data_IF_667106145874
#
_entry.id   IF_667106145874
#
_cell.length_a   1.000
_cell.length_b   1.000
_cell.length_c   1.000
_cell.angle_alpha   90.00
_cell.angle_beta   90.00
_cell.angle_gamma   90.00
#
_symmetry.space_group_name_H-M   'P 1'
#
loop_
_entity.id
_entity.type
_entity.pdbx_description
1 polymer ?
#
# COMPACT_ATOMS: atom_id res chain seq x y z
N UNK A 1 -22.10 -17.06 3.11
CA UNK A 1 -20.55 -16.23 3.37
C UNK A 1 -20.24 -15.01 2.48
N UNK A 2 -20.15 -13.38 2.53
CA UNK A 2 -19.82 -12.73 2.16
C UNK A 2 -19.03 -12.92 0.90
N UNK A 3 -19.36 -12.82 -0.31
CA UNK A 3 -18.16 -12.65 -1.04
C UNK A 3 -17.18 -11.52 -0.84
N UNK A 4 -16.22 -11.65 -1.10
CA UNK A 4 -14.72 -10.78 -0.81
C UNK A 4 -14.93 -9.88 -2.24
N UNK A 5 -15.17 -8.51 -2.32
CA UNK A 5 -15.49 -7.44 -3.19
C UNK A 5 -14.82 -6.32 -3.20
N UNK A 6 -14.01 -5.94 -2.24
CA UNK A 6 -13.23 -5.05 -1.81
C UNK A 6 -11.64 -5.37 -1.46
N UNK A 7 -10.62 -5.04 -1.37
CA UNK A 7 -9.28 -5.76 -0.96
C UNK A 7 -8.51 -4.35 -0.55
N UNK A 8 -8.31 -3.97 0.89
CA UNK A 8 -7.82 -2.88 0.92
C UNK A 8 -6.19 -3.07 1.01
N UNK A 9 -5.19 -2.91 0.90
CA UNK A 9 -3.74 -3.26 1.29
C UNK A 9 -3.22 -1.93 2.06
N UNK A 10 -2.67 -1.88 3.14
CA UNK A 10 -2.15 -0.60 3.98
C UNK A 10 -0.49 -1.20 4.24
N UNK A 11 0.17 -0.41 3.78
CA UNK A 11 1.70 -1.19 3.74
C UNK A 11 2.44 -0.33 4.63
N UNK A 12 3.08 -0.89 5.43
CA UNK A 12 3.67 -0.29 6.32
C UNK A 12 5.06 -0.79 5.98
N UNK A 13 6.64 0.07 6.71
CA UNK A 13 7.80 -0.04 6.56
C UNK A 13 9.06 -0.80 7.58
N UNK A 14 10.16 -1.10 7.32
CA UNK A 14 10.98 -1.49 7.81
C UNK A 14 11.13 -1.59 9.26
N UNK A 15 10.38 -2.52 9.69
CA UNK A 15 10.40 -3.22 11.08
C UNK A 15 10.26 -4.66 10.77
N UNK A 16 10.87 -5.44 11.78
CA UNK A 16 10.76 -6.81 11.94
C UNK A 16 9.57 -6.80 12.66
N UNK A 17 8.91 -8.43 13.01
CA UNK A 17 7.54 -8.66 13.19
C UNK A 17 8.33 -8.29 15.44
N UNK A 18 9.01 -8.52 15.01
CA UNK A 18 9.44 -8.64 16.65
C UNK A 18 9.41 -6.98 17.55
N UNK A 19 9.97 -6.22 16.38
CA UNK A 19 10.23 -4.36 16.90
C UNK A 19 8.73 -4.15 17.09
N UNK A 20 7.60 -4.78 16.09
CA UNK A 20 5.74 -4.33 16.39
C UNK A 20 5.24 -4.95 17.13
N UNK A 21 5.20 -6.05 17.39
CA UNK A 21 3.99 -6.80 17.86
C UNK A 21 4.54 -7.38 19.33
N UNK A 22 3.63 -7.04 20.03
CA UNK A 22 3.83 -7.34 21.25
C UNK A 22 4.72 -5.34 22.16
N UNK A 23 5.03 -4.82 21.21
CA UNK A 23 5.98 -3.74 21.27
C UNK A 23 5.27 -2.57 22.51
N UNK A 24 5.77 -1.85 22.98
CA UNK A 24 4.70 -0.54 23.97
C UNK A 24 4.94 0.41 23.16
N UNK A 25 5.74 0.16 21.81
CA UNK A 25 5.76 1.39 20.55
C UNK A 25 4.59 1.33 20.01
N UNK A 26 3.78 0.32 20.03
CA UNK A 26 2.66 -0.25 18.75
C UNK A 26 1.19 -1.28 19.69
N UNK A 27 1.14 -0.69 20.44
CA UNK A 27 0.01 -1.21 21.03
C UNK A 27 -1.70 -1.21 20.43
N UNK A 28 -1.57 -0.36 19.01
CA UNK A 28 -2.85 -0.70 18.27
C UNK A 28 -2.55 -1.79 16.95
N UNK A 29 -1.19 -1.90 16.70
CA UNK A 29 -1.33 -3.10 15.46
C UNK A 29 -0.97 -4.32 16.93
N UNK A 30 -0.40 -4.07 18.02
CA UNK A 30 -0.73 -5.81 18.89
C UNK A 30 -2.09 -5.49 18.99
N UNK A 31 -2.88 -5.31 19.26
CA UNK A 31 -4.14 -5.58 19.50
C UNK A 31 -5.25 -5.41 18.32
N UNK A 32 -4.57 -5.46 16.85
CA UNK A 32 -5.08 -6.04 15.77
C UNK A 32 -4.99 -7.02 15.52
N UNK A 33 -3.32 -8.10 15.67
CA UNK A 33 -2.69 -8.81 15.72
C UNK A 33 -4.01 -10.29 16.78
N UNK A 34 -4.30 -9.66 17.28
CA UNK A 34 -4.84 -10.52 18.17
C UNK A 34 -6.38 -10.49 18.37
N UNK A 35 -6.65 -9.69 17.47
CA UNK A 35 -8.65 -10.08 17.07
C UNK A 35 -8.77 -10.41 15.23
N UNK A 36 -7.40 -10.22 14.36
CA UNK A 36 -7.51 -10.50 13.28
C UNK A 36 -6.28 -11.63 13.39
N UNK A 37 -7.12 -12.36 11.93
CA UNK A 37 -5.64 -13.52 11.75
C UNK A 37 -4.24 -12.80 10.81
N UNK A 38 -3.59 -12.91 11.55
CA UNK A 38 -1.95 -12.54 11.58
C UNK A 38 -0.96 -13.74 10.97
N UNK A 39 -0.76 -13.09 9.68
CA UNK A 39 0.52 -14.15 9.25
C UNK A 39 1.54 -13.94 9.89
N UNK A 40 2.46 -15.38 10.29
CA UNK A 40 3.23 -15.50 10.73
C UNK A 40 4.93 -16.15 10.24
N UNK A 41 4.46 -16.00 9.52
CA UNK A 41 5.56 -16.49 7.98
C UNK A 41 5.51 -16.10 6.29
N UNK A 42 5.44 -14.32 7.10
CA UNK A 42 5.61 -13.09 5.71
C UNK A 42 6.59 -12.91 5.79
N UNK A 43 7.84 -12.55 4.59
CA UNK A 43 8.89 -12.24 4.26
C UNK A 43 9.07 -11.12 3.10
N UNK A 44 10.44 -10.89 3.22
CA UNK A 44 10.78 -10.33 2.20
C UNK A 44 11.01 -10.55 0.64
N UNK A 45 10.86 -10.33 -0.37
CA UNK A 45 11.53 -11.26 -1.66
C UNK A 45 12.89 -10.19 -2.19
N UNK A 46 13.13 -8.90 -1.54
CA UNK A 46 14.05 -8.47 -1.91
C UNK A 46 14.64 -7.37 -1.01
N UNK A 47 15.69 -6.71 -1.42
CA UNK A 47 16.16 -5.18 -0.46
C UNK A 47 16.69 -4.71 -1.55
N UNK A 48 16.65 -3.39 -1.49
CA UNK A 48 15.69 -2.51 -0.22
C UNK A 48 14.31 -2.09 -0.53
N UNK A 49 13.69 -1.19 0.11
CA UNK A 49 11.85 -1.49 -0.34
C UNK A 49 11.44 -1.59 -1.84
N UNK A 50 11.91 -1.19 -2.73
CA UNK A 50 11.37 -1.18 -4.07
C UNK A 50 11.15 -2.80 -4.64
N UNK A 51 12.29 -3.64 -4.24
CA UNK A 51 11.86 -5.10 -4.92
C UNK A 51 10.43 -5.18 -4.09
N UNK A 52 10.07 -5.29 -2.95
CA UNK A 52 9.37 -5.71 -2.22
C UNK A 52 7.76 -5.23 -2.14
N UNK A 53 7.66 -4.14 -2.80
CA UNK A 53 6.47 -3.26 -3.27
C UNK A 53 6.44 -3.71 -4.73
N UNK A 54 7.58 -4.01 -5.45
CA UNK A 54 6.91 -5.10 -7.20
C UNK A 54 6.85 -6.10 -6.43
N UNK A 55 7.24 -6.82 -6.08
CA UNK A 55 7.02 -8.43 -5.92
C UNK A 55 5.94 -8.94 -4.80
N UNK A 56 5.43 -7.75 -4.51
CA UNK A 56 4.26 -7.84 -3.89
C UNK A 56 2.46 -7.59 -4.50
N UNK A 57 3.30 -6.54 -5.96
CA UNK A 57 2.22 -6.44 -6.53
C UNK A 57 2.14 -7.01 -8.23
N UNK A 58 3.55 -7.89 -8.28
CA UNK A 58 3.66 -8.20 -9.71
C UNK A 58 4.10 -9.96 -9.35
N UNK A 59 4.33 -10.38 -8.93
CA UNK A 59 4.65 -11.26 -8.19
C UNK A 59 6.09 -11.78 -8.76
N UNK A 60 7.14 -11.25 -8.60
CA UNK A 60 8.32 -11.07 -8.41
C UNK A 60 9.40 -9.78 -8.86
N UNK A 61 10.43 -9.76 -8.33
CA UNK A 61 11.26 -8.50 -7.95
C UNK A 61 11.46 -7.71 -9.54
N UNK A 62 11.94 -8.96 -10.44
CA UNK A 62 11.95 -8.37 -11.87
C UNK A 62 13.43 -8.25 -12.20
N UNK A 63 14.68 -8.84 -11.31
CA UNK A 63 15.45 -8.17 -11.23
C UNK A 63 16.12 -6.90 -10.53
N UNK A 64 15.05 -5.90 -10.21
CA UNK A 64 15.07 -4.89 -9.20
C UNK A 64 16.03 -5.64 -8.33
N UNK A 65 17.14 -4.71 -7.58
CA UNK A 65 17.99 -4.92 -6.09
C UNK A 65 18.48 -3.15 -5.86
N UNK A 66 17.43 -2.23 -6.30
CA UNK A 66 17.70 -1.09 -5.73
C UNK A 66 16.37 -0.07 -5.57
N UNK A 67 16.50 1.16 -5.07
CA UNK A 67 15.35 1.92 -4.76
C UNK A 67 15.34 3.15 -5.89
N UNK A 68 15.75 2.83 -7.23
CA UNK A 68 15.68 3.89 -8.44
C UNK A 68 14.61 4.01 -8.74
N UNK A 69 14.14 4.99 -9.07
CA UNK A 69 12.88 5.84 -9.74
C UNK A 69 12.27 5.04 -10.35
N UNK A 70 10.73 5.21 -11.11
CA UNK A 70 10.37 4.86 -12.49
C UNK A 70 11.42 5.02 -13.35
N UNK A 71 11.67 5.79 -13.55
CA UNK A 71 12.81 6.14 -14.66
C UNK A 71 13.92 5.50 -15.46
N UNK A 72 14.54 4.97 -13.91
CA UNK A 72 15.31 3.65 -14.27
C UNK A 72 14.94 2.31 -14.50
N UNK A 73 13.42 2.04 -13.73
CA UNK A 73 12.86 0.84 -13.74
C UNK A 73 11.72 0.77 -14.46
N UNK A 74 11.18 0.92 -15.89
CA UNK A 74 10.11 1.22 -16.12
C UNK A 74 9.51 -0.48 -16.23
N UNK A 75 8.46 -0.77 -15.66
CA UNK A 75 7.70 -2.02 -15.62
C UNK A 75 6.63 -2.20 -16.62
N UNK A 76 6.47 -3.17 -17.65
CA UNK A 76 5.94 -4.04 -18.60
C UNK A 76 5.04 -4.86 -18.35
N UNK A 77 5.17 -5.87 -17.38
CA UNK A 77 5.04 -6.64 -16.53
C UNK A 77 3.77 -6.86 -16.09
N UNK A 78 2.79 -7.91 -15.92
CA UNK A 78 1.23 -7.86 -15.47
C UNK A 78 1.53 -7.58 -13.26
N UNK A 79 0.76 -6.82 -13.35
CA UNK A 79 0.14 -6.53 -12.47
C UNK A 79 -1.22 -6.44 -11.74
N UNK A 80 -1.49 -6.44 -10.60
CA UNK A 80 -2.33 -6.86 -9.81
C UNK A 80 -3.68 -5.84 -9.54
N UNK A 81 -2.76 -4.09 -10.38
CA UNK A 81 -3.91 -3.41 -10.65
C UNK A 81 -4.04 -3.69 -12.27
N UNK A 82 -3.32 -3.89 -12.41
CA UNK A 82 -3.97 -4.56 -14.07
C UNK A 82 -5.01 -5.78 -14.50
N UNK A 83 -4.96 -6.52 -13.80
CA UNK A 83 -5.78 -7.60 -13.26
C UNK A 83 -7.22 -7.43 -12.67
N UNK A 84 -6.89 -6.29 -12.11
CA UNK A 84 -8.68 -5.68 -11.54
C UNK A 84 -8.98 -4.88 -12.74
N UNK A 85 -8.27 -4.02 -13.42
CA UNK A 85 -8.96 -3.25 -14.16
C UNK A 85 -9.57 -4.49 -15.54
N UNK A 86 -8.66 -5.34 -16.10
CA UNK A 86 -9.09 -6.38 -16.69
C UNK A 86 -10.06 -7.15 -16.80
N UNK A 87 -10.30 -7.54 -15.26
CA UNK A 87 -11.49 -7.81 -14.55
C UNK A 87 -12.71 -6.72 -14.79
N UNK A 88 -12.79 -5.99 -14.95
CA UNK A 88 -13.94 -4.64 -15.00
C UNK A 88 -13.91 -4.66 -13.13
N UNK A 89 -13.19 -4.72 -13.08
CA UNK A 89 -13.20 -4.02 -11.19
C UNK A 89 -12.35 -2.87 -11.17
N UNK A 90 -12.37 -1.53 -10.17
CA UNK A 90 -11.92 -0.56 -10.03
C UNK A 90 -10.58 -0.87 -9.03
N UNK A 91 -9.27 -0.05 -9.38
CA UNK A 91 -7.84 -0.02 -8.40
C UNK A 91 -8.03 1.24 -8.04
N UNK A 92 -7.21 1.27 -7.22
CA UNK A 92 -6.56 2.98 -6.73
C UNK A 92 -6.03 3.00 -5.69
N UNK A 93 -4.75 3.50 -5.78
CA UNK A 93 -3.24 3.71 -5.12
C UNK A 93 -3.97 5.01 -4.56
N UNK A 94 -3.33 5.17 -3.30
CA UNK A 94 -3.35 5.72 -2.22
C UNK A 94 -2.53 6.74 -1.76
N UNK A 95 -1.35 7.39 -1.86
CA UNK A 95 -0.30 8.07 -1.20
C UNK A 95 -0.25 9.14 -0.37
N UNK A 96 -0.07 8.90 0.96
CA UNK A 96 0.48 9.69 1.67
C UNK A 96 1.62 11.36 1.33
N UNK A 97 1.48 12.19 1.64
CA UNK A 97 1.95 13.36 1.15
C UNK A 97 2.45 13.19 -0.61
N UNK A 98 1.69 12.68 -1.39
CA UNK A 98 2.36 12.68 -3.10
C UNK A 98 1.45 13.84 -3.66
N UNK A 99 2.37 14.78 -4.18
CA UNK A 99 2.44 16.08 -4.22
C UNK A 99 1.59 16.42 -5.75
N UNK A 100 1.53 15.25 -6.36
CA UNK A 100 0.22 15.15 -7.70
C UNK A 100 -0.02 13.42 -8.36
N UNK A 101 -1.05 13.33 -8.75
CA UNK A 101 -1.82 12.14 -9.27
C UNK A 101 -0.01 11.88 -10.20
N UNK A 102 -0.12 10.53 -9.88
CA UNK A 102 1.10 9.71 -10.76
C UNK A 102 2.88 10.58 -10.49
N UNK A 103 3.21 10.47 -9.70
CA UNK A 103 4.26 11.37 -9.18
C UNK A 103 4.89 10.33 -9.33
N UNK A 104 5.91 10.73 -10.28
CA UNK A 104 7.11 10.03 -10.66
C UNK A 104 8.62 9.64 -9.72
N UNK A 105 8.56 10.98 -8.97
CA UNK A 105 9.66 11.19 -8.16
C UNK A 105 9.14 11.37 -6.92
N UNK A 106 10.28 11.56 -6.12
CA UNK A 106 10.57 11.61 -4.49
C UNK A 106 10.20 13.00 -4.47
N UNK A 107 9.27 13.64 -3.37
CA UNK A 107 9.28 14.58 -3.04
C UNK A 107 8.79 14.58 -1.61
N UNK A 108 9.29 15.92 -0.70
CA UNK A 108 9.03 16.25 0.74
C UNK A 108 8.71 14.10 1.00
N UNK A 109 8.01 14.12 2.25
CA UNK A 109 7.99 12.95 2.93
C UNK A 109 6.79 11.48 2.11
N UNK A 110 7.17 11.88 0.63
CA UNK A 110 6.80 11.15 -0.50
C UNK A 110 7.54 10.72 -1.16
N UNK A 111 7.61 8.82 -0.79
CA UNK A 111 8.82 8.06 -1.74
C UNK A 111 8.17 7.34 -2.44
N UNK A 112 8.59 7.56 -4.08
CA UNK A 112 8.55 6.96 -5.21
C UNK A 112 8.64 5.56 -5.21
N UNK A 113 9.54 5.03 -4.42
CA UNK A 113 10.11 3.63 -4.17
C UNK A 113 9.31 2.54 -2.73
N UNK A 114 8.19 3.42 -2.71
CA UNK A 114 6.65 3.05 -1.84
C UNK A 114 5.28 2.79 -2.62
N UNK A 115 5.44 3.75 -4.09
CA UNK A 115 4.35 3.87 -5.00
C UNK A 115 4.29 2.82 -6.21
N UNK A 116 4.52 1.43 -6.08
CA UNK A 116 4.28 0.33 -7.34
C UNK A 116 3.73 1.07 -8.13
N UNK A 117 2.44 1.52 -8.03
CA UNK A 117 1.47 1.87 -8.98
C UNK A 117 2.38 3.47 -10.27
N UNK A 118 3.27 3.76 -9.18
CA UNK A 118 4.25 4.50 -10.38
C UNK A 118 4.95 3.67 -11.07
N UNK A 119 5.57 2.84 -11.10
CA UNK A 119 6.70 1.86 -11.89
C UNK A 119 5.85 1.30 -13.55
N UNK A 120 4.80 0.84 -13.21
CA UNK A 120 3.86 0.54 -14.57
C UNK A 120 3.65 1.08 -15.85
N UNK A 121 4.35 0.43 -16.65
CA UNK A 121 4.20 1.47 -18.06
C UNK A 121 3.63 0.61 -19.23
N UNK A 122 3.09 -0.91 -19.01
CA UNK A 122 2.25 -1.56 -19.86
C UNK A 122 1.02 -1.21 -20.29
N UNK A 123 0.87 -1.24 -21.40
CA UNK A 123 -0.33 -1.43 -21.94
C UNK A 123 -1.11 0.24 -21.32
N UNK A 124 -2.55 -0.17 -20.52
CA UNK A 124 -3.07 1.04 -20.01
C UNK A 124 -2.32 1.73 -18.41
N UNK A 125 -1.70 0.91 -17.75
CA UNK A 125 -1.08 0.88 -16.83
C UNK A 125 -0.55 2.63 -16.53
N UNK A 126 -0.03 3.23 -17.42
CA UNK A 126 0.71 4.68 -17.26
C UNK A 126 -0.47 5.39 -16.75
N UNK A 127 -1.40 5.19 -18.11
CA UNK A 127 -2.89 5.99 -18.26
C UNK A 127 -3.93 5.64 -16.47
N UNK A 128 -3.83 4.43 -16.03
CA UNK A 128 -4.53 3.94 -14.91
C UNK A 128 -3.73 4.98 -13.64
N UNK A 129 -2.51 4.99 -13.67
CA UNK A 129 -1.54 5.55 -12.99
C UNK A 129 -1.94 6.96 -12.82
N UNK A 130 -1.88 8.12 -13.78
CA UNK A 130 -2.71 9.26 -13.95
C UNK A 130 -4.14 9.57 -13.35
N UNK A 131 -4.70 8.81 -13.31
CA UNK A 131 -6.11 8.65 -12.94
C UNK A 131 -6.51 8.34 -11.02
N UNK A 132 -5.99 7.07 -11.41
CA UNK A 132 -6.19 6.21 -10.43
C UNK A 132 -4.89 5.96 -8.71
N UNK A 133 -4.10 6.43 -9.56
CA UNK A 133 -2.78 6.71 -8.69
C UNK A 133 -2.65 8.27 -7.67
N UNK A 134 -3.47 8.42 -6.80
CA UNK A 134 -3.47 9.83 -6.32
C UNK A 134 -3.01 10.30 -4.67
N UNK A 135 -3.17 11.38 -4.36
CA UNK A 135 -3.12 11.70 -2.78
C UNK A 135 -3.97 10.91 -1.91
N UNK A 136 -3.32 10.31 -0.66
CA UNK A 136 -4.32 9.64 0.01
C UNK A 136 -5.19 10.98 0.61
N UNK A 137 -6.67 10.55 0.53
CA UNK A 137 -7.60 11.61 1.45
C UNK A 137 -7.62 11.08 2.64
N UNK A 138 -8.57 12.64 3.43
CA UNK A 138 -8.55 12.36 5.29
C UNK A 138 -9.40 10.99 5.51
N UNK A 139 -10.13 10.49 4.68
CA UNK A 139 -10.93 9.09 4.48
C UNK A 139 -11.31 8.38 3.50
N UNK A 140 -11.33 7.31 3.04
CA UNK A 140 -11.33 6.87 1.85
C UNK A 140 -12.48 6.88 1.65
N UNK A 141 -13.13 7.03 0.40
CA UNK A 141 -14.50 7.54 -0.48
C UNK A 141 -15.18 5.76 -0.34
N UNK A 142 -16.17 5.77 0.11
CA UNK A 142 -17.47 4.68 -0.65
C UNK A 142 -18.52 5.33 -1.79
N UNK A 143 -18.66 4.24 -2.72
CA UNK A 143 -18.00 2.75 -2.97
C UNK A 143 -16.05 2.54 -2.38
N UNK A 144 -16.43 1.65 -2.19
CA UNK A 144 -14.74 1.11 -1.98
C UNK A 144 -14.20 0.67 -3.02
N UNK A 145 -13.09 0.85 -3.60
CA UNK A 145 -12.53 0.41 -5.34
C UNK A 145 -12.63 -1.26 -4.99
N UNK A 146 -12.46 -1.89 -6.00
CA UNK A 146 -12.10 -3.58 -6.13
C UNK A 146 -11.01 -3.70 -5.05
N UNK A 147 -10.01 -3.04 -5.37
CA UNK A 147 -8.78 -3.28 -5.11
C UNK A 147 -8.23 -1.82 -4.89
N UNK A 148 -7.85 -1.37 -3.29
CA UNK A 148 -6.83 0.16 -3.28
C UNK A 148 -5.41 -0.53 -2.50
N UNK A 149 -4.89 -0.06 -2.76
CA UNK A 149 -3.20 0.11 -2.14
C UNK A 149 -2.96 1.60 -1.58
N UNK A 150 -2.63 1.55 -0.15
CA UNK A 150 -2.58 2.69 0.99
C UNK A 150 -1.33 2.49 1.11
N UNK A 151 -0.35 3.72 0.77
CA UNK A 151 1.11 4.16 1.55
C UNK A 151 1.08 5.13 2.07
N UNK A 152 1.50 5.65 3.85
CA UNK A 152 1.28 6.49 4.67
C UNK A 152 2.91 6.54 3.84
N UNK A 153 3.21 8.53 4.56
CA UNK A 153 4.34 8.72 4.14
C UNK A 153 5.54 8.30 5.11
N UNK A 154 7.09 8.97 4.55
CA UNK A 154 8.27 8.41 5.44
C UNK A 154 8.48 8.19 6.57
N UNK A 155 7.20 8.99 7.49
CA UNK A 155 7.11 9.33 8.75
C UNK A 155 5.80 8.19 9.13
N UNK A 156 4.91 8.07 8.71
CA UNK A 156 3.51 7.21 9.01
C UNK A 156 4.19 6.05 8.78
N UNK A 157 4.85 5.59 7.59
CA UNK A 157 5.02 4.20 7.40
C UNK A 157 5.89 3.59 7.99
N UNK A 158 6.61 4.34 9.16
CA UNK A 158 7.38 4.15 10.14
C UNK A 158 9.06 4.06 9.88
N UNK A 159 9.78 4.01 8.16
CA UNK A 159 10.58 4.42 7.60
C UNK A 159 11.89 5.34 8.24
N UNK A 160 11.14 6.55 8.94
CA UNK A 160 11.85 7.42 9.16
C UNK A 160 11.53 7.87 10.46
N UNK A 161 10.39 8.07 11.20
CA UNK A 161 9.80 7.82 12.28
C UNK A 161 9.47 6.64 13.16
N UNK A 162 9.48 6.88 14.65
CA UNK A 162 9.34 5.84 14.96
C UNK A 162 8.10 4.95 14.91
N UNK A 163 8.23 3.85 15.76
CA UNK A 163 7.59 2.43 15.49
C UNK A 163 5.81 3.53 16.33
N UNK A 164 5.70 4.06 17.17
CA UNK A 164 4.67 4.64 17.86
C UNK A 164 4.14 5.93 17.08
N UNK A 165 4.54 6.18 16.27
CA UNK A 165 4.43 7.55 15.06
C UNK A 165 3.78 6.77 14.15
N UNK A 166 3.88 5.64 13.56
CA UNK A 166 3.03 4.77 12.75
C UNK A 166 2.14 3.44 12.98
N UNK A 167 1.80 3.49 14.56
CA UNK A 167 1.03 3.28 15.52
C UNK A 167 -0.26 4.07 15.38
N UNK A 168 0.35 5.31 15.67
CA UNK A 168 -1.21 5.99 16.32
C UNK A 168 -1.67 6.93 14.68
N UNK A 169 -1.07 6.76 13.65
CA UNK A 169 -1.38 6.96 12.74
C UNK A 169 -2.30 5.54 12.11
N UNK A 170 -1.75 4.57 12.30
CA UNK A 170 -2.80 3.24 11.85
C UNK A 170 -4.26 3.39 12.89
N UNK A 171 -3.94 3.80 14.19
CA UNK A 171 -5.24 4.25 15.09
C UNK A 171 -6.37 4.98 14.61
N UNK A 172 -5.54 6.34 13.79
CA UNK A 172 -6.70 6.93 13.55
C UNK A 172 -6.92 6.83 12.28
N UNK A 173 -6.42 6.07 11.05
CA UNK A 173 -6.72 5.74 9.49
C UNK A 173 -7.68 4.82 9.96
N UNK A 174 -7.19 3.69 10.40
CA UNK A 174 -7.82 2.30 10.12
C UNK A 174 -9.51 2.52 10.71
N UNK A 175 -10.04 3.14 11.53
CA UNK A 175 -11.49 3.40 11.57
C UNK A 175 -12.25 3.47 10.61
N UNK A 176 -11.67 5.15 10.10
CA UNK A 176 -12.23 5.38 8.24
C UNK A 176 -12.80 4.12 7.47
N UNK A 177 -11.84 2.97 7.41
CA UNK A 177 -11.83 2.11 6.20
C UNK A 177 -12.98 1.31 7.36
N UNK A 178 -13.11 0.64 8.51
CA UNK A 178 -13.59 -0.42 9.77
C UNK A 178 -15.05 0.48 9.52
N UNK A 179 -15.42 1.99 9.14
CA UNK A 179 -16.62 2.23 9.51
C UNK A 179 -17.46 2.95 8.17
N UNK A 180 -16.91 1.88 6.66
CA UNK A 180 -17.39 1.98 5.55
C UNK A 180 -18.44 0.94 5.43
N UNK A 181 -19.53 1.41 4.62
CA UNK A 181 -20.67 0.39 4.44
C UNK A 181 -20.43 -1.03 4.13
N UNK A 182 -19.31 -0.95 2.79
CA UNK A 182 -18.61 -2.48 2.33
C UNK A 182 -17.78 -3.09 3.42
N UNK A 183 -17.13 -2.82 4.57
CA UNK A 183 -16.60 -3.33 5.52
C UNK A 183 -17.53 -3.86 6.65
N UNK A 184 -18.65 -3.26 6.72
CA UNK A 184 -20.14 -3.66 7.95
C UNK A 184 -20.28 -5.00 7.63
N UNK A 185 -20.57 -4.67 5.91
CA UNK A 185 -21.29 -5.22 5.15
C UNK A 185 -20.47 -6.95 5.02
N UNK A 186 -19.61 -6.62 5.49
CA UNK A 186 -18.35 -7.59 5.00
C UNK A 186 -18.20 -8.26 3.72
N UNK A 187 -18.26 -7.07 2.92
CA UNK A 187 -17.88 -7.31 1.48
C UNK A 187 -16.28 -6.62 1.09
N UNK A 188 -15.58 -6.41 2.53
CA UNK A 188 -13.88 -5.75 2.31
C UNK A 188 -13.06 -6.83 3.35
#
# INVERSE_FOLDING_TARGET
MGTVKHVVRIWMENHTSSQVIASRAAPYVTSLARHYLMATHYGDVGSPSLPNYIGATSGDTWGISDDGAPSAHRLTVDNVFRQVRTAGGTERSYQEAMPASCSLASAGRYAVKHNPAAYYDGADDRGACRRDDVQLPSSLPSPLPTFTFVTPDLCHDTHDCSVATGDAWLHSFLPTLLTTPEYRERST
#
